data_IF_889777244945
#
_entry.id   IF_889777244945
#
_cell.length_a   1.000
_cell.length_b   1.000
_cell.length_c   1.000
_cell.angle_alpha   90.00
_cell.angle_beta   90.00
_cell.angle_gamma   90.00
#
_symmetry.space_group_name_H-M   'P 1'
#
loop_
_entity.id
_entity.type
_entity.pdbx_description
1 polymer ?
#
# COMPACT_ATOMS: atom_id res chain seq x y z
N UNK A 1 31.20 -27.04 5.13
CA UNK A 1 30.39 -25.86 4.21
C UNK A 1 29.31 -25.49 4.66
N UNK A 2 29.20 -24.31 5.15
CA UNK A 2 29.69 -22.96 5.42
C UNK A 2 28.41 -21.94 4.84
N UNK A 3 28.41 -21.88 6.02
CA UNK A 3 26.65 -20.77 6.05
C UNK A 3 27.05 -19.57 5.52
N UNK A 4 27.04 -18.91 4.53
CA UNK A 4 26.38 -17.86 4.75
C UNK A 4 25.21 -17.19 4.76
N UNK A 5 24.98 -16.71 5.75
CA UNK A 5 23.54 -15.74 5.63
C UNK A 5 23.75 -14.45 4.49
N UNK A 6 23.48 -14.91 3.45
CA UNK A 6 23.88 -13.63 2.85
C UNK A 6 22.53 -12.40 3.64
N UNK A 7 23.25 -11.32 3.28
CA UNK A 7 22.65 -10.39 3.85
C UNK A 7 21.18 -10.09 3.35
N UNK A 8 20.13 -10.58 3.90
CA UNK A 8 18.39 -10.78 3.50
C UNK A 8 17.54 -8.67 3.26
N UNK A 9 19.14 -8.43 3.23
CA UNK A 9 18.54 -6.55 3.63
C UNK A 9 19.00 -5.74 2.97
N UNK A 10 18.70 -5.10 2.24
CA UNK A 10 18.80 -4.18 1.13
C UNK A 10 18.62 -2.48 1.69
N UNK A 11 19.93 -2.19 2.16
CA UNK A 11 19.60 -0.27 2.25
C UNK A 11 19.80 0.92 1.20
N UNK A 12 18.90 0.99 0.47
CA UNK A 12 19.13 2.17 -0.90
C UNK A 12 19.74 2.99 -0.15
N UNK A 13 21.38 3.75 -1.12
CA UNK A 13 22.22 4.90 -0.96
C UNK A 13 22.14 6.14 -1.21
N UNK A 14 20.74 6.36 -2.01
CA UNK A 14 20.13 7.27 -2.38
C UNK A 14 18.63 7.00 -2.60
N UNK A 15 17.66 8.00 -2.91
CA UNK A 15 16.42 7.93 -3.27
C UNK A 15 15.71 7.06 -4.18
N UNK A 16 14.77 6.10 -3.91
CA UNK A 16 14.35 5.16 -4.84
C UNK A 16 12.94 5.79 -5.10
N UNK A 17 12.61 5.26 -6.27
CA UNK A 17 11.36 5.25 -7.01
C UNK A 17 10.48 4.25 -6.45
N UNK A 18 9.82 5.02 -5.02
CA UNK A 18 9.22 4.02 -3.97
C UNK A 18 7.42 3.60 -4.27
N UNK A 19 7.16 4.08 -5.40
CA UNK A 19 5.93 3.62 -5.74
C UNK A 19 6.06 2.83 -6.31
N UNK A 20 7.04 2.42 -7.28
CA UNK A 20 7.29 1.47 -8.43
C UNK A 20 7.71 0.29 -7.56
N UNK A 21 8.89 0.67 -6.54
CA UNK A 21 9.25 -0.59 -5.63
C UNK A 21 8.44 -1.13 -4.54
N UNK A 22 7.22 -0.17 -3.70
CA UNK A 22 5.82 -0.95 -3.47
C UNK A 22 5.26 -1.34 -4.75
N UNK A 23 4.71 -0.89 -6.25
CA UNK A 23 4.43 -1.86 -6.93
C UNK A 23 4.73 -3.31 -7.38
N UNK A 24 6.04 -3.38 -7.04
CA UNK A 24 6.62 -4.88 -7.01
C UNK A 24 6.47 -5.25 -6.38
N UNK A 25 6.02 -5.08 -4.78
CA UNK A 25 6.96 -5.63 -3.18
C UNK A 25 5.34 -6.88 -3.20
N UNK A 26 6.24 -7.87 -2.72
CA UNK A 26 5.51 -9.28 -2.19
C UNK A 26 4.19 -8.65 -1.11
N UNK A 27 4.89 -7.73 -0.14
CA UNK A 27 3.95 -6.79 0.87
C UNK A 27 4.68 -6.00 1.17
N UNK A 28 4.25 -4.96 2.28
CA UNK A 28 4.58 -3.59 2.61
C UNK A 28 4.48 -4.00 4.00
N UNK A 29 5.68 -3.42 4.63
CA UNK A 29 5.33 -3.32 6.32
C UNK A 29 6.16 -1.29 6.91
N UNK A 30 4.94 -1.00 6.85
CA UNK A 30 5.20 0.84 7.09
C UNK A 30 4.43 1.48 8.85
N UNK A 31 5.58 2.09 9.33
CA UNK A 31 4.93 3.17 10.75
C UNK A 31 3.92 4.02 10.42
N UNK A 32 3.14 3.79 9.02
CA UNK A 32 1.80 4.96 8.69
C UNK A 32 2.27 5.46 7.65
N UNK A 33 1.04 6.46 7.52
CA UNK A 33 1.18 7.58 6.58
C UNK A 33 0.63 7.86 5.29
N UNK A 34 1.23 8.47 4.03
CA UNK A 34 0.90 7.83 2.58
C UNK A 34 1.40 6.98 2.03
N UNK A 35 2.10 6.15 2.32
CA UNK A 35 2.73 5.39 2.19
C UNK A 35 1.84 3.78 2.04
N UNK A 36 0.94 3.70 3.48
CA UNK A 36 0.01 2.35 3.39
C UNK A 36 -0.99 2.56 2.27
N UNK A 37 -1.40 4.08 2.28
CA UNK A 37 -2.46 4.29 1.69
C UNK A 37 -2.16 3.64 0.24
N UNK A 38 -1.04 4.20 -0.47
CA UNK A 38 -0.22 4.22 -1.85
C UNK A 38 -0.33 2.81 -2.25
N UNK A 39 0.25 1.77 -0.85
CA UNK A 39 -0.01 0.79 -1.23
C UNK A 39 -0.86 -0.06 -1.71
N UNK A 40 -2.08 0.44 -0.26
CA UNK A 40 -3.63 -0.53 -0.50
C UNK A 40 -4.12 0.02 -1.89
N UNK A 41 -3.68 1.29 -2.51
CA UNK A 41 -4.21 1.56 -3.81
C UNK A 41 -3.28 0.79 -4.80
N UNK A 42 -2.63 0.39 -4.67
CA UNK A 42 -1.84 -0.30 -5.72
C UNK A 42 -2.31 -2.26 -5.58
N UNK A 43 -3.09 -1.84 -4.34
CA UNK A 43 -3.48 -3.73 -4.51
C UNK A 43 -2.53 -4.71 -3.67
N UNK A 44 -1.04 -4.04 -3.00
CA UNK A 44 -0.39 -4.75 -2.35
C UNK A 44 -0.76 -4.86 -1.36
N UNK A 45 -0.46 -6.10 -0.33
CA UNK A 45 -0.60 -6.07 0.90
C UNK A 45 0.02 -5.48 1.67
N UNK A 46 -0.43 -5.05 2.72
CA UNK A 46 0.23 -3.57 3.35
C UNK A 46 -0.29 -3.91 5.35
N UNK A 47 0.69 -4.13 5.93
CA UNK A 47 1.21 -4.19 7.34
C UNK A 47 1.89 -2.33 8.09
N UNK A 48 0.86 -1.93 9.17
CA UNK A 48 1.13 -0.86 9.91
C UNK A 48 1.72 -1.31 11.11
N UNK A 49 2.73 -0.81 11.22
CA UNK A 49 3.43 -1.06 13.34
C UNK A 49 2.74 0.06 13.23
N UNK A 50 2.22 1.15 13.23
CA UNK A 50 1.62 2.88 13.64
C UNK A 50 0.73 2.55 14.64
N UNK A 51 1.15 2.93 16.23
CA UNK A 51 0.57 2.64 17.53
C UNK A 51 -0.06 4.00 17.79
N UNK A 52 -0.55 5.12 16.84
CA UNK A 52 -1.15 6.28 17.30
C UNK A 52 -2.43 6.23 16.54
N UNK A 53 -2.83 7.46 16.71
CA UNK A 53 -4.74 7.43 16.25
C UNK A 53 -4.88 7.41 14.78
N UNK A 54 -5.40 6.23 14.32
CA UNK A 54 -5.55 6.00 13.13
C UNK A 54 -6.57 7.25 12.84
N UNK A 55 -5.67 7.20 11.11
CA UNK A 55 -7.04 8.59 10.53
C UNK A 55 -8.25 7.88 9.85
N UNK A 56 -9.12 8.61 9.34
CA UNK A 56 -10.20 8.21 8.81
C UNK A 56 -10.36 7.14 7.69
N UNK A 57 -9.37 7.68 6.82
CA UNK A 57 -8.57 6.87 5.42
C UNK A 57 -8.57 5.17 5.69
N UNK A 58 -7.51 5.58 6.88
CA UNK A 58 -6.46 3.86 6.95
C UNK A 58 -7.79 3.19 8.22
N UNK A 59 -8.52 3.70 9.13
CA UNK A 59 -10.17 2.91 9.35
C UNK A 59 -10.49 2.53 8.51
N UNK A 60 -10.84 3.54 8.03
CA UNK A 60 -11.58 2.25 6.87
C UNK A 60 -10.75 1.35 6.16
N UNK A 61 -9.54 1.88 5.79
CA UNK A 61 -8.70 0.56 5.12
C UNK A 61 -8.73 -0.91 5.50
N UNK A 62 -8.83 -0.58 7.10
CA UNK A 62 -8.34 -1.57 7.76
C UNK A 62 -9.92 -2.21 8.10
N UNK A 63 -11.13 -1.50 8.03
CA UNK A 63 -12.21 -2.74 8.24
C UNK A 63 -12.34 -2.85 6.94
N UNK A 64 -12.36 -2.25 5.61
CA UNK A 64 -11.79 -2.81 4.49
C UNK A 64 -10.98 -4.12 4.31
N UNK A 65 -9.93 -4.65 5.36
CA UNK A 65 -8.83 -5.82 5.33
C UNK A 65 -7.96 -5.09 4.37
N UNK A 66 -7.93 -4.14 3.79
CA UNK A 66 -6.77 -3.45 2.87
C UNK A 66 -5.82 -2.91 3.39
N UNK A 67 -5.54 -2.70 4.99
CA UNK A 67 -4.71 -2.24 5.47
C UNK A 67 -4.35 -2.99 7.02
N UNK A 68 -3.39 -3.74 7.47
CA UNK A 68 -3.44 -4.99 8.84
C UNK A 68 -2.95 -3.80 9.21
N UNK A 69 -3.30 -4.33 10.81
CA UNK A 69 -2.38 -3.53 12.03
C UNK A 69 -1.30 -4.61 12.33
N UNK A 70 0.02 -4.59 12.51
CA UNK A 70 0.97 -5.15 12.96
C UNK A 70 1.22 -5.60 14.19
N UNK A 71 0.79 -6.32 15.38
CA UNK A 71 0.80 -6.68 16.75
C UNK A 71 2.20 -7.08 16.74
N UNK A 72 2.16 -7.89 15.83
CA UNK A 72 3.67 -9.19 16.15
C UNK A 72 4.28 -9.64 14.77
N UNK A 73 5.49 -10.11 15.11
CA UNK A 73 5.94 -10.37 13.64
C UNK A 73 5.67 -11.64 13.10
N UNK A 74 5.04 -12.39 13.81
CA UNK A 74 4.29 -14.00 13.23
C UNK A 74 3.30 -13.83 12.71
N UNK A 75 2.56 -12.69 12.87
CA UNK A 75 1.30 -12.23 11.64
C UNK A 75 1.34 -11.37 10.50
N UNK A 76 3.04 -11.76 10.23
CA UNK A 76 3.00 -11.36 8.64
C UNK A 76 3.06 -12.72 7.89
N UNK A 77 1.98 -12.76 6.80
CA UNK A 77 1.91 -13.84 5.72
C UNK A 77 2.99 -13.59 4.50
N UNK A 78 3.94 -14.19 4.74
CA UNK A 78 5.07 -13.98 3.83
C UNK A 78 4.51 -15.10 2.31
N UNK A 79 3.74 -14.84 1.70
CA UNK A 79 3.57 -14.92 0.23
C UNK A 79 3.72 -14.52 -1.00
N UNK A 80 4.14 -15.06 -2.17
CA UNK A 80 4.51 -14.74 -3.00
C UNK A 80 3.51 -14.11 -3.93
N UNK A 81 3.36 -12.83 -4.07
CA UNK A 81 1.91 -12.09 -5.03
C UNK A 81 2.07 -12.37 -6.32
N UNK A 82 0.80 -13.26 -6.59
CA UNK A 82 0.48 -13.38 -7.79
C UNK A 82 0.56 -12.63 -9.11
N UNK A 83 0.38 -12.69 -10.38
CA UNK A 83 0.50 -11.44 -11.43
C UNK A 83 -0.44 -10.40 -11.03
N UNK A 84 -0.21 -8.86 -10.99
CA UNK A 84 -1.07 -7.94 -10.70
C UNK A 84 -2.09 -7.49 -11.34
N UNK A 85 -3.66 -7.74 -11.22
CA UNK A 85 -4.57 -7.60 -12.13
C UNK A 85 -4.59 -6.43 -12.73
N UNK A 86 -5.24 -6.38 -14.05
CA UNK A 86 -5.42 -5.39 -14.70
C UNK A 86 -5.87 -4.24 -14.04
N UNK A 87 -5.21 -2.84 -14.33
CA UNK A 87 -5.52 -1.55 -13.65
C UNK A 87 -6.92 -1.63 -14.11
N UNK A 88 -8.34 -1.30 -13.52
CA UNK A 88 -9.60 -1.11 -14.06
C UNK A 88 -9.06 0.80 -14.55
N UNK A 89 -8.65 0.57 -15.79
CA UNK A 89 -9.12 1.92 -15.99
C UNK A 89 -10.55 2.65 -15.98
N UNK A 90 -10.80 3.83 -15.60
CA UNK A 90 -12.23 4.27 -15.34
C UNK A 90 -12.30 5.90 -16.54
N UNK A 91 -13.24 5.65 -17.37
CA UNK A 91 -13.85 6.84 -18.27
C UNK A 91 -13.46 8.37 -17.18
N UNK A 92 -11.94 8.61 -17.91
CA UNK A 92 -11.89 10.16 -17.40
C UNK A 92 -12.87 10.85 -17.73
N UNK A 93 -14.05 10.54 -18.86
CA UNK A 93 -15.22 11.70 -18.86
C UNK A 93 -16.12 12.09 -17.17
N UNK A 94 -16.15 10.46 -16.69
CA UNK A 94 -17.19 11.03 -15.45
C UNK A 94 -16.53 11.52 -14.63
N UNK A 95 -14.88 12.00 -14.34
CA UNK A 95 -14.35 12.94 -13.20
C UNK A 95 -14.58 14.16 -13.96
N UNK A 96 -14.80 14.46 -14.92
CA UNK A 96 -15.06 15.52 -15.71
C UNK A 96 -16.38 16.06 -15.90
N UNK A 97 -17.62 15.32 -15.61
CA UNK A 97 -19.06 14.89 -15.32
C UNK A 97 -18.89 15.55 -14.07
N UNK A 98 -18.56 15.14 -13.19
CA UNK A 98 -18.53 14.98 -11.59
C UNK A 98 -18.18 16.17 -11.23
N UNK A 99 -17.10 16.63 -11.54
CA UNK A 99 -16.41 18.08 -11.60
C UNK A 99 -17.47 19.19 -11.68
N UNK A 100 -18.15 19.07 -12.88
CA UNK A 100 -18.80 20.04 -13.25
C UNK A 100 -20.83 19.90 -13.04
N UNK A 101 -20.97 19.05 -12.16
CA UNK A 101 -22.24 19.03 -11.48
C UNK A 101 -21.51 19.48 -10.23
N UNK A 102 -20.65 20.22 -9.83
CA UNK A 102 -20.71 21.47 -9.22
C UNK A 102 -21.01 22.68 -9.21
N UNK A 103 -20.77 22.81 -10.56
CA UNK A 103 -21.40 24.02 -11.30
C UNK A 103 -22.56 24.44 -11.58
N UNK A 104 -23.56 23.21 -11.94
CA UNK A 104 -24.74 23.01 -11.81
C UNK A 104 -25.78 23.24 -10.34
N UNK A 105 -25.13 23.28 -9.83
CA UNK A 105 -25.76 24.00 -8.00
C UNK A 105 -25.45 25.01 -7.74
N UNK A 106 -25.46 26.50 -8.77
CA UNK A 106 -26.45 27.13 -7.58
C UNK A 106 -27.28 28.09 -8.76
#
# INVERSE_FOLDING_TARGET
FGSRAATRVVVPKAVVDAPSLVALADLVVSAGGTMNREAAALGVPVYTTFAGQVGAVDEQLIAEQRLRVLTSADAVALEKRGTPKQRAERDPALFLDLLLTALEGH
#
